data_IF_849363889499
#
_entry.id   IF_849363889499
#
_cell.length_a   1.000
_cell.length_b   1.000
_cell.length_c   1.000
_cell.angle_alpha   90.00
_cell.angle_beta   90.00
_cell.angle_gamma   90.00
#
_symmetry.space_group_name_H-M   'P 1'
#
loop_
_entity.id
_entity.type
_entity.pdbx_description
1 polymer ?
#
# COMPACT_ATOMS: atom_id res chain seq x y z
N UNK A 1 -6.29 -0.86 -1.10
CA UNK A 1 -4.86 -0.77 -1.60
C UNK A 1 -4.73 -2.37 -2.00
N UNK A 2 -5.06 -2.56 -3.42
CA UNK A 2 -4.55 -4.15 -4.07
C UNK A 2 -3.28 -4.77 -3.22
N UNK A 3 -2.15 -4.08 -2.98
CA UNK A 3 -1.22 -5.39 -2.91
C UNK A 3 -1.52 -5.66 -1.30
N UNK A 4 -2.33 -5.44 -0.35
CA UNK A 4 -2.71 -5.37 0.68
C UNK A 4 -3.43 -6.17 0.83
N UNK A 5 -4.69 -5.97 0.14
CA UNK A 5 -5.84 -6.85 -0.86
C UNK A 5 -5.80 -8.68 -1.15
N UNK A 6 -4.59 -8.38 -1.81
CA UNK A 6 -4.10 -9.28 -2.73
C UNK A 6 -3.25 -10.32 -2.22
N UNK A 7 -2.03 -9.92 -1.75
CA UNK A 7 -0.68 -9.93 -1.50
C UNK A 7 -0.60 -10.35 -0.14
N UNK A 8 -0.75 -9.52 0.53
CA UNK A 8 -0.26 -9.10 2.14
C UNK A 8 -1.48 -9.04 3.20
N UNK A 9 -2.24 -10.44 3.37
CA UNK A 9 -3.47 -10.38 4.19
C UNK A 9 -2.61 -10.18 5.96
N UNK A 10 -1.84 -10.57 5.85
CA UNK A 10 -1.00 -10.45 7.00
C UNK A 10 -0.58 -9.30 7.89
N UNK A 11 -0.79 -7.77 6.37
CA UNK A 11 -0.61 -6.87 7.30
C UNK A 11 -1.76 -5.81 8.28
N UNK A 12 -2.84 -6.62 7.98
CA UNK A 12 -4.11 -6.72 8.95
C UNK A 12 -3.63 -6.68 10.24
N UNK A 13 -3.23 -7.78 10.67
CA UNK A 13 -2.62 -8.28 11.97
C UNK A 13 -1.83 -7.14 12.53
N UNK A 14 -0.63 -6.66 11.87
CA UNK A 14 0.17 -5.13 12.19
C UNK A 14 -0.48 -4.28 12.89
N UNK A 15 -2.02 -4.17 12.78
CA UNK A 15 -3.13 -2.94 12.91
C UNK A 15 -3.55 -3.40 14.21
N UNK A 16 -3.89 -5.05 14.17
CA UNK A 16 -4.59 -4.82 15.87
C UNK A 16 -4.31 -4.55 17.36
N UNK A 17 -4.44 -3.88 18.04
CA UNK A 17 -4.07 -3.00 18.96
C UNK A 17 -3.71 -1.69 19.20
N UNK A 18 -3.61 -0.86 17.92
CA UNK A 18 -3.77 0.12 17.16
C UNK A 18 -5.03 1.37 17.97
N UNK A 19 -4.21 2.66 18.00
CA UNK A 19 -5.75 3.63 18.55
C UNK A 19 -6.53 3.15 17.21
N UNK A 20 -7.50 3.21 16.94
CA UNK A 20 -8.74 4.30 15.85
C UNK A 20 -8.26 5.61 15.47
N UNK A 21 -8.35 5.82 13.91
CA UNK A 21 -8.24 7.33 13.73
C UNK A 21 -9.31 8.07 14.61
N UNK A 22 -10.85 7.43 14.92
CA UNK A 22 -11.08 8.98 16.07
C UNK A 22 -10.37 8.70 16.92
N UNK A 23 -9.61 7.86 17.49
CA UNK A 23 -8.91 7.76 19.22
C UNK A 23 -7.66 9.27 18.81
N UNK A 24 -6.98 8.99 17.71
CA UNK A 24 -5.61 9.57 17.50
C UNK A 24 -6.39 11.33 17.34
N UNK A 25 -7.18 11.11 15.94
CA UNK A 25 -8.26 12.74 16.34
C UNK A 25 -8.35 13.74 17.85
N UNK A 26 -9.10 12.39 18.62
CA UNK A 26 -9.62 13.24 20.07
C UNK A 26 -8.31 13.24 20.72
N UNK A 27 -7.22 12.72 20.47
CA UNK A 27 -6.24 12.76 21.67
C UNK A 27 -5.22 13.96 21.49
N UNK A 28 -5.17 14.23 19.99
CA UNK A 28 -4.53 15.80 19.89
C UNK A 28 -5.71 16.85 19.21
N UNK A 29 -6.74 16.83 19.49
CA UNK A 29 -7.66 17.99 19.10
C UNK A 29 -7.58 18.38 17.20
N UNK A 30 -7.31 17.20 16.68
CA UNK A 30 -6.89 17.96 15.26
C UNK A 30 -8.29 17.39 14.18
N UNK A 31 -8.39 18.37 13.04
CA UNK A 31 -8.79 18.23 12.03
C UNK A 31 -8.64 16.72 11.26
N UNK A 32 -9.23 16.70 9.98
CA UNK A 32 -8.63 15.04 9.60
C UNK A 32 -9.05 15.65 7.97
N UNK A 33 -7.62 15.64 7.00
CA UNK A 33 -8.23 15.71 5.63
C UNK A 33 -7.77 14.08 4.99
N UNK A 34 -8.17 14.09 3.98
CA UNK A 34 -7.85 12.63 2.82
C UNK A 34 -6.67 13.47 2.58
N UNK A 35 -5.66 12.25 1.95
CA UNK A 35 -4.50 12.70 1.41
C UNK A 35 -4.46 11.80 -0.19
N UNK A 36 -4.47 12.25 -1.13
CA UNK A 36 -4.37 11.25 -2.43
C UNK A 36 -2.97 11.13 -2.25
N UNK A 37 -2.92 9.92 -3.36
CA UNK A 37 -1.55 10.01 -3.73
C UNK A 37 -1.28 9.97 -5.14
N UNK A 38 -0.49 10.70 -5.47
CA UNK A 38 -0.32 10.52 -7.38
C UNK A 38 0.41 9.44 -7.52
N UNK A 39 0.02 9.32 -8.76
CA UNK A 39 0.33 8.36 -9.51
C UNK A 39 2.16 8.06 -10.23
N UNK A 40 2.66 9.01 -10.00
CA UNK A 40 4.19 10.01 -9.91
C UNK A 40 4.83 9.56 -8.61
N UNK A 41 4.44 9.49 -7.76
CA UNK A 41 4.68 9.51 -6.00
C UNK A 41 6.41 8.87 -6.24
N UNK A 42 7.13 9.77 -5.78
CA UNK A 42 8.74 9.63 -5.51
C UNK A 42 9.42 9.16 -4.15
N UNK A 43 7.89 9.21 -3.10
CA UNK A 43 8.86 9.28 -1.65
C UNK A 43 8.83 7.76 -1.46
N UNK A 44 8.23 6.65 -1.75
CA UNK A 44 8.25 5.00 -2.26
C UNK A 44 8.25 4.70 -0.95
N UNK A 45 7.01 5.01 -0.51
CA UNK A 45 6.22 4.33 1.02
C UNK A 45 5.60 3.54 0.35
N UNK A 46 4.86 2.80 0.78
CA UNK A 46 3.80 1.34 0.58
C UNK A 46 2.91 1.47 -0.13
N UNK A 47 2.06 2.16 -0.29
CA UNK A 47 1.11 2.51 -1.24
C UNK A 47 1.30 3.62 -2.22
N UNK A 48 2.94 4.27 -2.42
CA UNK A 48 3.40 5.25 -3.45
C UNK A 48 3.54 4.29 -4.69
N UNK A 49 3.52 3.00 -5.44
CA UNK A 49 3.43 2.33 -6.53
C UNK A 49 2.25 2.04 -6.82
N UNK A 50 0.97 2.58 -6.46
CA UNK A 50 -0.42 1.81 -6.89
C UNK A 50 -0.67 1.36 -8.51
N UNK A 51 -0.15 2.61 -8.94
CA UNK A 51 -0.25 2.38 -10.61
C UNK A 51 0.71 1.88 -11.13
N UNK A 52 2.18 1.46 -10.71
CA UNK A 52 2.73 1.06 -11.14
C UNK A 52 3.78 -0.16 -10.04
N UNK A 53 2.80 -1.19 -10.26
CA UNK A 53 2.94 -2.61 -9.87
C UNK A 53 4.16 -3.51 -9.78
N UNK A 54 4.96 -2.82 -11.17
CA UNK A 54 6.26 -3.82 -11.23
C UNK A 54 7.24 -3.37 -10.50
N UNK A 55 7.04 -1.79 -9.81
CA UNK A 55 8.08 -1.42 -8.93
C UNK A 55 8.12 -2.47 -7.49
N UNK A 56 7.25 -2.97 -7.06
CA UNK A 56 7.35 -4.21 -5.89
C UNK A 56 7.97 -5.42 -6.63
N UNK A 57 8.25 -5.81 -7.67
CA UNK A 57 8.76 -7.03 -8.23
C UNK A 57 10.28 -6.29 -7.66
N UNK A 58 10.96 -5.30 -7.57
CA UNK A 58 11.86 -4.59 -7.63
C UNK A 58 12.27 -4.76 -5.95
N UNK A 59 13.76 -5.57 -5.59
CA UNK A 59 14.19 -5.75 -4.27
C UNK A 59 14.95 -4.64 -3.84
N UNK A 60 15.31 -3.20 -4.19
CA UNK A 60 15.80 -2.42 -3.94
C UNK A 60 14.86 -1.46 -3.17
N UNK A 61 13.40 -0.89 -4.28
CA UNK A 61 12.52 -0.58 -3.63
C UNK A 61 11.58 -1.34 -2.56
N UNK A 62 11.70 -3.05 -2.52
CA UNK A 62 10.72 -3.39 -0.95
C UNK A 62 11.67 -3.28 0.18
N UNK A 63 12.89 -3.16 -0.08
CA UNK A 63 14.29 -2.85 1.21
C UNK A 63 13.61 -1.33 1.91
N UNK A 64 13.08 -0.43 0.88
CA UNK A 64 12.73 0.58 1.20
C UNK A 64 11.40 0.79 2.39
N UNK A 65 10.73 -0.04 2.13
CA UNK A 65 9.78 -0.19 2.57
C UNK A 65 9.35 -1.43 4.12
N UNK A 66 9.62 -0.83 5.16
CA UNK A 66 9.49 -1.14 6.79
C UNK A 66 8.88 -2.62 7.09
N UNK A 67 7.47 -2.76 6.22
CA UNK A 67 6.37 -3.68 6.31
C UNK A 67 7.14 -5.18 5.89
N UNK A 68 8.07 -4.60 4.62
CA UNK A 68 8.62 -6.46 4.04
C UNK A 68 9.47 -7.08 5.35
N UNK A 69 10.19 -5.99 6.07
CA UNK A 69 10.89 -6.73 7.11
C UNK A 69 10.21 -7.09 7.76
N UNK A 70 8.84 -6.47 8.49
CA UNK A 70 8.25 -6.92 9.36
C UNK A 70 7.83 -8.27 9.08
N UNK A 71 6.87 -8.37 7.97
CA UNK A 71 6.24 -9.55 7.40
C UNK A 71 7.27 -10.51 7.39
N UNK A 72 8.22 -10.38 7.07
CA UNK A 72 9.38 -11.63 6.68
C UNK A 72 9.08 -11.97 5.60
N UNK A 73 10.76 -13.33 5.76
CA UNK A 73 10.86 -13.43 4.10
C UNK A 73 10.02 -14.43 3.18
N UNK A 74 9.08 -15.18 4.03
CA UNK A 74 8.50 -16.14 2.67
C UNK A 74 6.89 -15.44 2.64
N UNK A 75 6.74 -14.75 3.27
CA UNK A 75 5.65 -13.73 3.20
C UNK A 75 5.80 -13.13 1.82
N UNK A 76 6.99 -12.11 2.13
CA UNK A 76 7.80 -11.44 0.74
C UNK A 76 7.62 -12.26 -0.34
N UNK A 77 8.65 -13.43 -0.35
CA UNK A 77 8.90 -14.31 -1.97
C UNK A 77 7.33 -14.44 -2.08
N UNK A 78 6.56 -14.64 -1.50
CA UNK A 78 5.26 -15.18 -1.68
C UNK A 78 4.32 -14.72 -2.50
N UNK A 79 4.15 -13.03 -2.20
CA UNK A 79 3.95 -12.37 -2.58
C UNK A 79 4.46 -11.36 -3.76
N UNK A 80 5.97 -11.46 -4.24
CA UNK A 80 6.38 -11.11 -4.86
C UNK A 80 6.08 -12.12 -6.19
N UNK A 81 6.00 -13.28 -5.76
CA UNK A 81 5.79 -14.78 -7.06
C UNK A 81 4.72 -14.21 -7.43
N UNK A 82 3.40 -13.95 -6.40
CA UNK A 82 2.19 -14.11 -7.11
C UNK A 82 1.87 -13.09 -7.85
N UNK A 83 2.84 -11.76 -7.30
CA UNK A 83 2.29 -10.44 -8.36
C UNK A 83 2.97 -10.39 -9.73
N UNK A 84 4.12 -10.93 -9.97
CA UNK A 84 4.92 -11.54 -11.02
C UNK A 84 4.04 -12.47 -11.71
N UNK A 85 3.26 -13.34 -11.25
CA UNK A 85 2.77 -14.66 -12.50
C UNK A 85 1.35 -13.44 -12.40
N UNK A 86 0.91 -12.83 -11.88
CA UNK A 86 -0.37 -12.01 -12.09
C UNK A 86 -0.36 -10.99 -13.25
N UNK A 87 1.06 -10.56 -13.11
CA UNK A 87 1.52 -8.92 -14.44
C UNK A 87 1.89 -9.46 -15.28
N UNK A 88 2.64 -10.84 -15.38
CA UNK A 88 2.36 -12.07 -16.75
C UNK A 88 1.41 -12.27 -17.72
N UNK A 89 0.34 -12.75 -16.29
CA UNK A 89 -0.86 -13.36 -16.80
C UNK A 89 -1.77 -12.26 -17.71
N UNK A 90 -1.69 -10.43 -17.03
CA UNK A 90 -2.71 -10.07 -17.22
C UNK A 90 -3.77 -9.11 -16.23
N UNK A 91 -3.65 -10.69 -15.39
CA UNK A 91 -4.74 -10.77 -14.26
C UNK A 91 -4.96 -9.49 -13.11
N UNK A 92 -3.38 -8.88 -12.89
CA UNK A 92 -3.20 -7.94 -12.44
C UNK A 92 -4.33 -6.35 -12.85
N UNK A 93 -4.33 -6.26 -14.58
CA UNK A 93 -4.51 -5.44 -14.76
C UNK A 93 -6.39 -5.39 -14.97
N UNK A 94 -6.60 -6.48 -15.53
CA UNK A 94 -8.07 -7.01 -15.54
C UNK A 94 -9.01 -6.87 -13.85
N UNK A 95 -8.20 -6.82 -12.93
CA UNK A 95 -8.47 -6.80 -11.45
C UNK A 95 -8.71 -5.79 -10.90
N UNK A 96 -7.85 -4.55 -11.74
CA UNK A 96 -7.23 -3.39 -11.40
C UNK A 96 -7.70 -2.40 -12.44
N UNK A 97 -8.39 -2.38 -13.09
CA UNK A 97 -8.35 -1.68 -14.20
C UNK A 97 -9.22 -0.35 -14.39
N UNK A 98 -9.57 0.05 -12.91
CA UNK A 98 -9.98 1.12 -12.50
C UNK A 98 -9.10 1.67 -12.42
N UNK A 99 -7.62 1.92 -12.05
CA UNK A 99 -6.38 2.07 -11.83
C UNK A 99 -6.22 2.97 -12.59
N UNK A 100 -6.03 2.29 -13.97
CA UNK A 100 -4.86 2.81 -14.91
C UNK A 100 -5.04 3.97 -15.33
N UNK A 101 -6.78 5.06 -15.12
CA UNK A 101 -6.32 6.16 -16.06
C UNK A 101 -6.63 7.08 -14.90
N UNK A 102 -5.93 6.83 -13.34
CA UNK A 102 -6.41 7.74 -12.13
C UNK A 102 -5.05 8.36 -12.44
N UNK A 103 -5.10 10.03 -11.92
CA UNK A 103 -4.01 10.81 -11.59
C UNK A 103 -3.38 10.73 -10.05
N UNK A 104 -4.41 10.20 -9.23
CA UNK A 104 -4.39 10.05 -8.13
C UNK A 104 -5.39 9.17 -7.28
N UNK A 105 -4.59 8.26 -6.10
CA UNK A 105 -5.16 7.54 -5.68
C UNK A 105 -5.81 7.95 -4.22
N UNK A 106 -6.92 7.64 -3.87
CA UNK A 106 -7.52 7.35 -2.30
C UNK A 106 -7.28 5.87 -1.31
N UNK A 107 -6.19 5.95 -0.97
CA UNK A 107 -5.81 4.70 -0.32
C UNK A 107 -5.62 5.02 0.90
N UNK A 108 -6.14 5.66 2.16
CA UNK A 108 -6.78 5.56 3.70
C UNK A 108 -5.93 6.67 3.97
N UNK A 109 -4.70 7.10 3.34
CA UNK A 109 -3.88 8.46 4.30
C UNK A 109 -4.80 9.32 4.58
N UNK A 110 -4.50 10.04 5.79
CA UNK A 110 -5.04 11.21 6.86
C UNK A 110 -3.95 11.85 6.86
N UNK A 111 -4.48 12.95 6.89
CA UNK A 111 -3.13 13.94 7.69
C UNK A 111 -4.39 14.50 9.12
N UNK A 112 -3.57 14.76 9.71
CA UNK A 112 -4.13 15.39 11.06
C UNK A 112 -3.88 16.43 11.41
N UNK A 113 -4.23 17.61 11.63
CA UNK A 113 -3.45 18.86 11.60
C UNK A 113 -4.75 19.21 12.86
N UNK A 114 -3.50 19.58 13.83
CA UNK A 114 -3.69 20.23 15.67
C UNK A 114 -3.66 21.69 15.47
#
# INVERSE_FOLDING_TARGET
FWLTRDYLPELTGLLVGRPSLAEQVRAIGARIEPVLIPWDCADGFLEAYWRRPAAYLDESVRRGMSVWATLGPDVEQRAVRSLRDDLASGRWAERNRDLVDLDAAELGLRLLIA
#
